data_IF_741378053231
#
_entry.id   IF_741378053231
#
_cell.length_a   1.000
_cell.length_b   1.000
_cell.length_c   1.000
_cell.angle_alpha   90.00
_cell.angle_beta   90.00
_cell.angle_gamma   90.00
#
_symmetry.space_group_name_H-M   'P 1'
#
loop_
_entity.id
_entity.type
_entity.pdbx_description
1 polymer ?
#
# COMPACT_ATOMS: atom_id res chain seq x y z
N UNK A 1 7.77 12.38 -16.12
CA UNK A 1 8.72 12.13 -15.45
C UNK A 1 9.09 10.73 -15.82
N UNK A 2 10.45 10.83 -15.29
CA UNK A 2 11.74 9.74 -15.53
C UNK A 2 11.17 8.94 -14.12
N UNK A 3 11.68 7.58 -15.01
CA UNK A 3 11.88 6.67 -13.12
C UNK A 3 12.34 7.00 -12.01
N UNK A 4 13.55 7.71 -12.30
CA UNK A 4 14.56 7.99 -10.96
C UNK A 4 13.58 9.26 -10.18
N UNK A 5 13.28 9.93 -10.84
CA UNK A 5 12.20 11.29 -10.56
C UNK A 5 11.07 10.84 -9.51
N UNK A 6 10.02 9.56 -10.40
CA UNK A 6 9.10 8.41 -9.74
C UNK A 6 9.46 8.14 -8.30
N UNK A 7 10.68 7.44 -9.02
CA UNK A 7 11.52 6.70 -6.99
C UNK A 7 11.65 7.76 -6.67
N UNK A 8 12.28 8.89 -6.57
CA UNK A 8 12.78 9.65 -5.65
C UNK A 8 11.34 10.98 -4.71
N UNK A 9 10.45 10.68 -6.23
CA UNK A 9 8.77 11.22 -5.31
C UNK A 9 8.09 10.03 -4.10
N UNK A 10 8.23 9.17 -5.20
CA UNK A 10 7.65 7.42 -4.40
C UNK A 10 7.99 7.55 -2.95
N UNK A 11 9.12 7.45 -2.67
CA UNK A 11 10.04 7.32 -0.95
C UNK A 11 9.74 8.46 -0.65
N UNK A 12 9.33 9.93 -0.53
CA UNK A 12 8.73 11.00 0.30
C UNK A 12 7.85 10.54 1.59
N UNK A 13 6.46 9.88 1.23
CA UNK A 13 5.65 10.04 1.75
C UNK A 13 5.99 8.87 3.26
N UNK A 14 7.01 7.78 2.59
CA UNK A 14 7.66 6.33 3.84
C UNK A 14 8.46 7.60 4.53
N UNK A 15 8.95 8.41 4.40
CA UNK A 15 10.22 8.84 4.93
C UNK A 15 9.20 9.58 5.94
N UNK A 16 8.31 10.41 5.75
CA UNK A 16 7.59 11.36 7.04
C UNK A 16 6.85 10.38 8.00
N UNK A 17 6.28 8.82 7.14
CA UNK A 17 5.59 8.26 7.72
C UNK A 17 6.72 7.80 9.15
N UNK A 18 8.20 7.27 8.71
CA UNK A 18 9.08 6.65 9.52
C UNK A 18 9.45 7.75 10.95
N UNK A 19 9.77 8.78 10.45
CA UNK A 19 10.33 9.93 11.45
C UNK A 19 11.21 11.10 10.91
N UNK A 20 11.47 11.57 11.30
CA UNK A 20 12.67 12.93 11.37
C UNK A 20 13.65 11.91 10.43
N UNK A 21 14.38 11.17 11.51
CA UNK A 21 15.91 10.94 11.69
C UNK A 21 15.92 9.80 10.92
N UNK A 22 15.08 9.30 9.84
CA UNK A 22 14.69 7.89 8.85
C UNK A 22 14.81 8.06 7.86
N UNK A 23 15.80 7.90 7.30
CA UNK A 23 15.93 8.15 5.21
C UNK A 23 16.08 6.64 5.10
N UNK A 24 15.54 6.49 3.60
CA UNK A 24 16.27 5.43 2.33
C UNK A 24 18.02 5.29 2.84
N UNK A 25 18.09 4.36 2.08
CA UNK A 25 19.28 4.17 2.52
C UNK A 25 20.09 2.80 1.17
N UNK A 26 20.89 2.82 0.79
CA UNK A 26 21.10 1.29 -0.43
C UNK A 26 21.27 -0.08 0.30
N UNK A 27 21.74 0.11 1.90
CA UNK A 27 21.86 -0.80 2.78
C UNK A 27 21.09 -0.62 3.56
N UNK A 28 20.25 -2.05 4.30
CA UNK A 28 19.33 -1.86 5.61
C UNK A 28 20.40 -1.50 6.54
N UNK A 29 19.36 -0.36 7.13
CA UNK A 29 19.78 -0.14 7.93
C UNK A 29 17.99 0.72 9.05
N UNK A 30 18.60 0.06 10.30
CA UNK A 30 17.11 0.00 11.07
C UNK A 30 17.52 0.98 12.08
N UNK A 31 16.21 1.89 11.81
CA UNK A 31 15.97 2.84 12.79
C UNK A 31 15.33 2.42 13.87
N UNK A 32 15.85 2.81 15.38
CA UNK A 32 14.44 2.74 16.06
C UNK A 32 13.82 4.14 16.41
N UNK A 33 12.61 3.75 16.14
CA UNK A 33 11.51 4.63 15.52
C UNK A 33 10.24 4.28 16.33
N UNK A 34 9.83 4.25 17.61
CA UNK A 34 8.60 4.01 18.06
C UNK A 34 7.67 4.08 18.02
N UNK A 35 7.70 5.69 17.48
CA UNK A 35 6.68 6.25 17.22
C UNK A 35 6.00 6.21 15.27
N UNK A 36 7.09 5.57 14.60
CA UNK A 36 6.91 5.01 13.31
C UNK A 36 5.58 5.04 12.65
N UNK A 37 5.17 5.48 11.66
CA UNK A 37 3.89 4.87 11.25
C UNK A 37 3.82 4.06 9.98
N UNK A 38 4.70 3.34 9.58
CA UNK A 38 5.24 3.03 8.38
C UNK A 38 4.52 1.62 8.75
N UNK A 39 4.08 1.18 9.64
CA UNK A 39 3.21 -0.31 10.27
C UNK A 39 2.49 -0.08 11.71
N UNK A 40 1.89 -1.45 11.65
CA UNK A 40 1.25 -1.25 13.18
C UNK A 40 1.51 -0.89 14.56
N UNK A 41 1.27 -0.07 15.25
CA UNK A 41 2.65 -0.07 16.61
C UNK A 41 2.99 -1.26 17.31
N UNK A 42 4.59 -0.86 17.53
CA UNK A 42 4.88 -1.54 18.34
C UNK A 42 5.67 -2.86 17.21
N UNK A 43 5.22 -2.68 15.76
CA UNK A 43 6.09 -3.30 14.88
C UNK A 43 7.22 -3.08 14.31
N UNK A 44 7.86 -3.87 13.64
CA UNK A 44 8.91 -3.27 12.57
C UNK A 44 8.11 -3.36 11.42
N UNK A 45 9.19 -2.04 11.03
CA UNK A 45 8.64 -1.96 9.27
C UNK A 45 9.47 -1.95 8.26
N UNK A 46 9.78 -2.50 7.66
CA UNK A 46 10.26 -2.66 5.76
C UNK A 46 9.86 -2.45 4.89
N UNK A 47 10.58 -1.90 3.92
CA UNK A 47 9.85 -1.28 3.05
C UNK A 47 11.01 -0.64 1.76
N UNK A 48 10.93 -0.99 0.55
CA UNK A 48 11.72 -1.05 -0.27
C UNK A 48 11.51 -0.54 -1.68
N UNK A 49 11.98 0.33 -1.86
CA UNK A 49 11.87 0.98 -3.46
C UNK A 49 12.77 1.48 -4.19
N UNK A 50 13.25 1.07 -5.41
CA UNK A 50 14.05 1.09 -6.41
C UNK A 50 15.51 0.99 -5.79
N UNK A 51 16.00 0.08 -5.02
CA UNK A 51 16.85 -0.37 -4.68
C UNK A 51 17.34 -0.03 -3.33
N UNK A 52 16.86 1.52 -2.55
CA UNK A 52 16.96 1.72 -1.48
C UNK A 52 15.98 1.08 -0.98
N UNK A 53 16.14 1.26 0.82
CA UNK A 53 15.46 0.54 2.14
C UNK A 53 15.37 1.59 3.23
N UNK A 54 14.44 1.52 3.79
CA UNK A 54 13.90 2.20 4.77
C UNK A 54 13.79 0.88 5.83
N UNK A 55 14.18 0.94 7.22
CA UNK A 55 13.49 0.00 8.10
C UNK A 55 13.46 0.75 9.71
N UNK A 56 12.25 0.42 9.71
CA UNK A 56 12.11 0.75 11.60
C UNK A 56 11.73 -0.19 12.35
N UNK A 57 12.56 -0.07 13.69
CA UNK A 57 11.66 -0.87 14.67
C UNK A 57 11.38 -0.08 15.73
N UNK A 58 10.22 -0.92 16.77
CA UNK A 58 9.82 0.01 18.33
C UNK A 58 10.76 -0.08 19.42
N UNK A 59 12.17 -1.02 19.51
CA UNK A 59 13.36 -0.56 20.44
C UNK A 59 14.71 -0.82 20.11
N UNK A 60 15.50 -0.95 20.46
CA UNK A 60 16.64 -1.24 20.28
C UNK A 60 17.33 -2.47 20.47
N UNK A 61 16.13 -3.36 21.27
CA UNK A 61 17.01 -4.87 21.33
C UNK A 61 16.42 -5.87 19.65
N UNK A 62 15.02 -4.93 19.40
CA UNK A 62 14.01 -5.65 18.12
C UNK A 62 14.70 -4.93 16.93
N UNK A 63 15.61 -3.27 17.11
CA UNK A 63 16.23 -2.95 15.79
C UNK A 63 17.63 -3.91 15.60
N UNK A 64 18.32 -4.37 16.89
CA UNK A 64 19.44 -5.06 16.31
C UNK A 64 19.25 -6.53 15.94
N UNK A 65 18.46 -7.07 16.37
CA UNK A 65 17.85 -8.38 16.05
C UNK A 65 17.65 -8.11 14.16
N UNK A 66 17.00 -7.27 13.84
CA UNK A 66 16.71 -7.04 12.62
C UNK A 66 17.24 -6.48 11.82
N UNK A 67 18.78 -5.94 12.17
CA UNK A 67 20.18 -5.16 11.71
C UNK A 67 20.52 -6.60 11.36
N UNK A 68 20.68 -7.50 12.03
CA UNK A 68 21.52 -8.79 12.31
C UNK A 68 20.75 -9.51 10.74
N UNK A 69 19.80 -9.98 11.02
CA UNK A 69 18.90 -10.39 10.12
C UNK A 69 19.39 -9.89 8.57
N UNK A 70 19.10 -8.35 8.22
CA UNK A 70 18.87 -8.11 7.27
C UNK A 70 20.22 -7.70 6.66
N UNK A 71 21.64 -7.97 7.56
CA UNK A 71 22.69 -8.12 6.73
C UNK A 71 22.76 -8.62 5.30
N UNK A 72 23.19 -7.93 4.49
CA UNK A 72 23.48 -8.28 2.99
C UNK A 72 22.90 -8.76 1.70
N UNK A 73 20.52 -8.44 2.14
CA UNK A 73 19.82 -8.21 2.09
C UNK A 73 19.57 -7.13 1.14
N UNK A 74 19.36 -7.64 -0.01
CA UNK A 74 19.20 -6.75 -1.28
C UNK A 74 17.62 -5.58 -0.73
N UNK A 75 16.97 -4.70 -1.46
CA UNK A 75 16.02 -4.31 -1.54
C UNK A 75 14.13 -5.04 -2.02
N UNK A 76 14.97 -6.17 -2.47
CA UNK A 76 13.88 -6.89 -2.76
C UNK A 76 13.50 -8.04 -1.96
N UNK A 77 14.91 -8.15 -1.33
CA UNK A 77 14.95 -9.67 -0.08
C UNK A 77 14.43 -9.13 1.41
N UNK A 78 14.49 -7.47 1.58
CA UNK A 78 14.16 -7.15 2.81
C UNK A 78 12.86 -7.22 2.98
N UNK A 79 11.78 -7.28 2.13
CA UNK A 79 10.51 -7.73 2.27
C UNK A 79 10.03 -9.21 1.74
N UNK A 80 10.72 -9.97 1.46
CA UNK A 80 10.76 -11.43 1.06
C UNK A 80 10.25 -12.59 2.64
N UNK A 81 8.72 -12.33 2.55
CA UNK A 81 8.54 -13.43 3.79
C UNK A 81 8.67 -14.65 4.33
N UNK A 82 9.74 -15.27 3.07
CA UNK A 82 10.24 -16.41 3.35
C UNK A 82 11.86 -16.73 3.82
N UNK A 83 12.47 -15.23 3.21
CA UNK A 83 13.77 -14.38 3.97
C UNK A 83 13.82 -14.26 5.33
N UNK A 84 12.67 -13.41 5.48
CA UNK A 84 12.61 -12.73 6.81
C UNK A 84 12.48 -14.08 7.63
N UNK A 85 11.63 -15.19 7.66
CA UNK A 85 10.99 -16.30 8.18
C UNK A 85 12.20 -17.10 8.54
N UNK A 86 13.30 -17.07 7.58
CA UNK A 86 14.47 -17.85 8.12
C UNK A 86 15.31 -17.36 8.63
N UNK A 87 15.60 -16.12 9.37
CA UNK A 87 16.24 -15.47 9.73
C UNK A 87 15.33 -14.70 11.38
N UNK A 88 14.41 -14.32 11.39
CA UNK A 88 13.40 -14.17 12.60
C UNK A 88 12.51 -14.74 13.30
N UNK A 89 12.45 -14.53 14.41
CA UNK A 89 11.64 -15.72 14.71
C UNK A 89 10.47 -14.78 15.14
N UNK A 90 9.26 -15.06 14.06
CA UNK A 90 8.07 -13.64 13.99
C UNK A 90 7.31 -14.51 14.25
N UNK A 91 6.53 -12.97 15.20
CA UNK A 91 4.98 -13.81 15.41
C UNK A 91 4.19 -14.11 14.69
N UNK A 92 4.09 -12.41 13.61
CA UNK A 92 3.13 -11.71 12.89
C UNK A 92 3.61 -11.38 11.83
N UNK A 93 3.06 -11.58 10.11
CA UNK A 93 3.45 -10.60 9.17
C UNK A 93 2.48 -10.49 8.62
N UNK A 94 2.65 -8.64 8.27
CA UNK A 94 1.94 -8.26 7.34
C UNK A 94 2.26 -7.88 6.27
N UNK A 95 1.85 -8.30 4.78
CA UNK A 95 2.65 -8.49 3.51
C UNK A 95 3.28 -9.40 2.97
N UNK A 96 4.45 -9.86 2.15
CA UNK A 96 4.50 -8.69 1.62
C UNK A 96 3.41 -8.13 0.43
N UNK A 97 3.45 -6.77 0.49
CA UNK A 97 2.49 -5.93 -0.93
C UNK A 97 3.63 -5.38 -1.42
N UNK A 98 3.10 -5.48 -2.53
CA UNK A 98 3.90 -4.26 -3.76
C UNK A 98 3.25 -3.00 -4.25
N UNK A 99 4.00 -2.27 -3.63
CA UNK A 99 4.12 -0.75 -4.09
C UNK A 99 4.24 -0.54 -5.68
N UNK A 100 2.90 0.33 -6.15
CA UNK A 100 3.35 0.50 -6.85
C UNK A 100 2.55 2.19 -7.46
N UNK A 101 3.48 2.98 -8.01
CA UNK A 101 2.67 4.54 -8.23
C UNK A 101 2.83 4.70 -9.45
N UNK A 102 2.12 5.49 -10.14
CA UNK A 102 1.42 5.97 -11.54
C UNK A 102 1.95 7.60 -11.41
N UNK A 103 2.69 7.95 -12.95
CA UNK A 103 3.03 9.19 -13.33
C UNK A 103 1.58 9.54 -14.14
N UNK A 104 1.23 10.19 -14.79
CA UNK A 104 0.41 11.31 -14.83
C UNK A 104 0.33 10.91 -16.74
N UNK A 105 1.76 10.65 -17.32
CA UNK A 105 1.73 10.28 -18.59
C UNK A 105 1.53 8.97 -18.59
N UNK A 106 1.51 8.13 -17.95
CA UNK A 106 1.58 6.36 -18.35
C UNK A 106 0.21 6.25 -17.71
N UNK A 107 -0.53 6.98 -17.69
CA UNK A 107 -2.41 6.90 -16.82
C UNK A 107 -2.99 6.55 -18.03
N UNK A 108 -3.36 4.99 -18.10
CA UNK A 108 -3.89 4.38 -18.94
C UNK A 108 -5.74 4.43 -18.57
N UNK A 109 -6.57 5.16 -19.07
CA UNK A 109 -7.96 5.25 -18.97
C UNK A 109 -8.90 3.93 -19.53
N UNK A 110 -9.22 3.22 -18.87
CA UNK A 110 -10.05 1.94 -19.76
C UNK A 110 -11.01 2.62 -20.01
N UNK A 111 -11.61 1.64 -20.95
CA UNK A 111 -13.14 1.74 -21.49
C UNK A 111 -13.83 0.89 -20.13
N UNK A 112 -15.02 1.15 -20.17
CA UNK A 112 -15.69 -0.05 -19.15
C UNK A 112 -17.30 0.80 -18.72
N UNK A 113 -18.00 0.22 -17.73
CA UNK A 113 -19.00 1.30 -17.14
C UNK A 113 -18.93 2.60 -16.76
N UNK A 114 -20.32 3.32 -16.60
CA UNK A 114 -20.09 4.52 -16.02
C UNK A 114 -19.88 4.24 -14.71
N UNK A 115 -19.01 5.40 -13.92
CA UNK A 115 -18.50 5.30 -12.84
C UNK A 115 -19.04 6.47 -12.40
N UNK A 116 -19.85 6.68 -11.25
CA UNK A 116 -20.60 7.85 -10.68
C UNK A 116 -20.20 8.10 -8.68
N UNK A 117 -20.49 9.15 -8.23
CA UNK A 117 -20.24 9.46 -6.82
C UNK A 117 -21.05 8.30 -5.90
N UNK A 118 -20.59 7.54 -5.23
CA UNK A 118 -21.50 7.23 -4.23
C UNK A 118 -21.99 8.41 -3.12
N UNK A 119 -23.02 8.15 -2.72
CA UNK A 119 -23.31 9.04 -1.13
C UNK A 119 -22.62 8.14 0.03
N UNK A 120 -22.32 8.38 0.89
CA UNK A 120 -22.07 8.24 2.49
C UNK A 120 -23.05 6.89 2.62
N UNK A 121 -24.21 7.07 2.41
CA UNK A 121 -25.24 6.24 3.06
C UNK A 121 -25.10 4.49 1.92
N UNK A 122 -25.20 4.68 0.67
CA UNK A 122 -25.03 3.84 -0.17
C UNK A 122 -23.26 3.20 -0.15
N UNK A 123 -22.49 3.85 0.32
CA UNK A 123 -21.16 3.04 0.44
C UNK A 123 -21.19 2.44 1.33
N UNK A 124 -21.52 2.78 2.40
CA UNK A 124 -22.02 2.48 3.83
C UNK A 124 -22.58 0.78 3.59
N UNK A 125 -23.70 1.07 3.06
CA UNK A 125 -24.27 -0.56 2.99
C UNK A 125 -23.51 -1.25 2.14
N UNK A 126 -23.20 -0.71 1.17
CA UNK A 126 -22.12 -1.57 0.41
C UNK A 126 -20.91 -2.75 0.78
N UNK A 127 -20.41 -1.64 1.75
CA UNK A 127 -19.03 -1.77 2.54
C UNK A 127 -19.72 -2.79 4.00
N UNK A 128 -20.90 -2.93 4.35
CA UNK A 128 -21.66 -3.66 5.23
C UNK A 128 -22.29 -4.88 4.47
N UNK A 129 -22.10 -5.12 3.05
CA UNK A 129 -22.53 -6.31 2.26
C UNK A 129 -21.23 -7.36 1.73
N UNK A 130 -20.11 -6.53 2.24
CA UNK A 130 -18.70 -7.14 2.28
C UNK A 130 -18.29 -7.82 3.30
N UNK A 131 -17.48 -9.27 3.12
CA UNK A 131 -17.10 -9.97 4.08
C UNK A 131 -15.75 -8.47 4.81
N UNK A 132 -15.78 -8.72 6.38
CA UNK A 132 -14.86 -8.22 6.82
C UNK A 132 -13.72 -8.36 6.38
N UNK A 133 -12.93 -9.01 6.12
CA UNK A 133 -11.50 -9.48 5.42
C UNK A 133 -11.17 -8.80 3.99
N UNK A 134 -12.36 -8.80 3.13
CA UNK A 134 -12.47 -8.12 2.17
C UNK A 134 -12.17 -6.42 2.13
N UNK A 135 -13.25 -5.95 3.37
CA UNK A 135 -13.14 -4.55 3.63
C UNK A 135 -12.04 -3.97 4.14
N UNK A 136 -11.26 -5.45 5.37
CA UNK A 136 -9.89 -4.69 5.90
C UNK A 136 -8.87 -4.79 4.68
N UNK A 137 -8.85 -5.45 3.99
CA UNK A 137 -7.93 -5.61 2.97
C UNK A 137 -7.73 -4.38 1.99
N UNK A 138 -8.97 -3.94 1.39
CA UNK A 138 -9.26 -2.80 0.03
C UNK A 138 -9.17 -1.36 1.02
N UNK A 139 -9.20 -1.47 2.18
CA UNK A 139 -8.79 0.22 3.27
C UNK A 139 -10.11 0.79 3.00
N UNK A 140 -11.16 0.93 1.94
CA UNK A 140 -11.76 1.23 1.97
C UNK A 140 -12.89 2.75 2.85
N UNK A 141 -12.72 1.95 3.75
CA UNK A 141 -13.27 2.65 5.29
C UNK A 141 -12.37 3.90 5.29
N UNK A 142 -11.46 3.87 5.44
CA UNK A 142 -10.31 5.40 5.61
C UNK A 142 -10.14 6.32 3.97
N UNK A 143 -10.84 6.05 3.68
CA UNK A 143 -10.87 6.97 2.27
C UNK A 143 -10.89 8.65 2.87
N UNK A 144 -10.26 9.24 2.46
CA UNK A 144 -10.33 10.96 2.41
C UNK A 144 -11.18 11.99 1.14
N UNK A 145 -11.00 10.96 0.08
CA UNK A 145 -11.52 11.62 -1.28
C UNK A 145 -12.71 11.13 -1.62
N UNK A 146 -13.73 11.67 -2.27
CA UNK A 146 -15.12 10.97 -2.78
C UNK A 146 -14.75 9.57 -3.33
N UNK A 147 -15.93 8.91 -3.05
CA UNK A 147 -16.32 7.79 -3.32
C UNK A 147 -16.46 6.87 -4.79
N UNK A 148 -15.74 6.83 -5.62
CA UNK A 148 -16.03 6.18 -7.38
C UNK A 148 -16.84 5.33 -7.59
N UNK A 149 -17.88 4.95 -7.86
CA UNK A 149 -18.85 3.66 -7.61
C UNK A 149 -19.16 3.47 -8.78
N UNK A 150 -19.33 1.87 -9.38
CA UNK A 150 -20.32 1.28 -10.58
C UNK A 150 -21.16 0.65 -9.83
N UNK A 151 -22.19 1.15 -10.40
CA UNK A 151 -23.63 0.82 -9.96
C UNK A 151 -24.53 -0.42 -11.01
N UNK A 152 -25.25 -1.06 -10.39
CA UNK A 152 -25.80 -2.33 -11.17
C UNK A 152 -27.25 -2.33 -10.58
N UNK A 153 -28.55 -2.33 -11.26
CA UNK A 153 -29.70 -2.69 -10.53
C UNK A 153 -29.84 -1.98 -8.92
N UNK A 154 -29.75 -0.86 -8.52
CA UNK A 154 -29.51 0.19 -7.84
C UNK A 154 -28.58 0.28 -6.43
N UNK A 155 -27.29 -0.43 -6.98
CA UNK A 155 -26.51 -0.79 -6.19
C UNK A 155 -25.14 -0.78 -6.39
N UNK A 156 -24.11 -0.46 -5.51
CA UNK A 156 -22.86 -0.36 -5.53
C UNK A 156 -22.26 -2.08 -5.67
N UNK A 157 -21.35 -2.35 -6.77
CA UNK A 157 -21.06 -3.52 -7.19
C UNK A 157 -19.26 -3.21 -6.96
N UNK A 158 -19.13 -2.07 -7.10
CA UNK A 158 -17.38 -1.38 -6.75
C UNK A 158 -17.34 -0.68 -6.72
N UNK A 159 -16.38 0.22 -5.59
CA UNK A 159 -15.99 1.13 -5.10
C UNK A 159 -14.29 1.35 -4.76
N UNK A 160 -13.85 2.87 -5.50
CA UNK A 160 -12.80 3.26 -5.04
C UNK A 160 -12.72 4.89 -4.72
N UNK A 161 -11.85 4.94 -3.95
CA UNK A 161 -11.02 6.15 -3.30
C UNK A 161 -9.70 6.06 -2.82
N UNK A 162 -8.98 7.31 -2.38
CA UNK A 162 -8.49 7.47 -1.74
C UNK A 162 -8.01 7.92 -0.84
N UNK A 163 -7.07 7.71 0.41
CA UNK A 163 -6.51 8.00 1.46
C UNK A 163 -5.50 8.98 1.19
N UNK A 164 -5.70 10.74 1.44
CA UNK A 164 -4.50 11.89 1.69
C UNK A 164 -3.39 11.21 2.42
N UNK A 165 -2.20 10.78 2.08
CA UNK A 165 -0.84 10.74 2.56
C UNK A 165 -0.28 11.71 2.28
N UNK A 166 0.92 11.86 3.16
CA UNK A 166 2.16 13.00 3.54
C UNK A 166 2.46 12.88 2.07
N UNK A 167 3.37 14.45 1.96
CA UNK A 167 4.15 15.04 0.17
C UNK A 167 2.74 14.61 -0.56
N UNK A 168 1.92 15.04 -0.78
CA UNK A 168 0.58 15.16 -1.76
C UNK A 168 0.70 13.29 -2.53
N UNK A 169 0.41 12.81 -1.81
CA UNK A 169 -0.01 11.39 -1.82
C UNK A 169 -1.26 10.79 -1.91
N UNK A 170 -1.85 10.15 -3.10
CA UNK A 170 -3.03 9.86 -2.60
C UNK A 170 -3.02 7.87 -2.88
N UNK A 171 -3.14 7.76 -1.37
CA UNK A 171 -2.94 6.27 -1.36
C UNK A 171 -4.30 5.11 -1.49
N UNK A 172 -4.22 4.26 -2.75
CA UNK A 172 -5.69 4.23 -3.26
C UNK A 172 -6.28 2.90 -2.47
N UNK A 173 -7.44 3.41 -2.94
CA UNK A 173 -8.28 1.81 -1.82
C UNK A 173 -9.59 1.68 -2.95
N UNK A 174 -10.04 0.56 -3.18
CA UNK A 174 -10.76 -0.61 -3.90
C UNK A 174 -11.22 -1.54 -3.48
N UNK A 175 -12.69 -1.87 -3.38
CA UNK A 175 -13.50 -2.89 -2.85
C UNK A 175 -14.47 -3.18 -4.18
N UNK A 176 -14.39 -4.74 -4.51
CA UNK A 176 -15.40 -5.25 -5.21
C UNK A 176 -16.54 -6.11 -4.58
N UNK A 177 -17.57 -5.92 -4.51
CA UNK A 177 -18.23 -7.29 -4.02
C UNK A 177 -18.11 -8.71 -4.65
N UNK A 178 -17.28 -9.81 -3.87
CA UNK A 178 -17.22 -11.11 -4.34
C UNK A 178 -18.35 -11.33 -5.66
N UNK A 179 -19.91 -10.56 -5.36
CA UNK A 179 -20.36 -11.46 -7.10
C UNK A 179 -20.10 -10.52 -8.18
N UNK A 180 -19.29 -8.87 -7.87
CA UNK A 180 -18.84 -8.51 -9.25
C UNK A 180 -17.38 -8.81 -9.56
N UNK A 181 -16.87 -9.63 -9.25
CA UNK A 181 -15.30 -9.93 -9.53
C UNK A 181 -15.16 -10.56 -10.91
N UNK A 182 -14.12 -10.19 -11.33
CA UNK A 182 -13.73 -10.36 -13.06
C UNK A 182 -14.08 -10.21 -13.98
N UNK A 183 -15.38 -8.89 -13.74
CA UNK A 183 -16.05 -7.84 -14.80
C UNK A 183 -15.31 -6.61 -15.21
N UNK A 184 -14.39 -6.44 -14.90
CA UNK A 184 -13.48 -5.22 -15.02
C UNK A 184 -14.04 -4.43 -13.86
N UNK A 185 -14.67 -4.33 -12.88
CA UNK A 185 -15.06 -3.01 -12.36
C UNK A 185 -14.56 -2.38 -11.23
N UNK A 186 -13.80 -3.29 -10.37
CA UNK A 186 -12.82 -2.78 -10.20
C UNK A 186 -11.56 -1.76 -10.57
N UNK A 187 -11.29 -1.95 -11.50
CA UNK A 187 -10.34 -1.73 -13.07
C UNK A 187 -11.16 0.37 -12.99
N UNK A 188 -12.58 0.04 -13.49
CA UNK A 188 -12.88 1.02 -13.95
C UNK A 188 -13.23 2.50 -12.39
N UNK A 189 -13.54 1.64 -11.37
CA UNK A 189 -13.97 2.52 -10.35
C UNK A 189 -12.19 3.24 -9.83
N UNK A 190 -11.82 2.27 -9.74
CA UNK A 190 -10.06 2.68 -9.77
C UNK A 190 -9.86 4.07 -10.82
N UNK A 191 -9.67 3.88 -11.89
CA UNK A 191 -9.66 4.78 -13.01
C UNK A 191 -10.27 6.15 -12.51
N UNK A 192 -11.67 6.42 -12.15
CA UNK A 192 -11.90 7.22 -11.92
C UNK A 192 -11.43 7.66 -10.18
N UNK A 193 -10.93 7.28 -9.69
CA UNK A 193 -10.47 7.61 -8.32
C UNK A 193 -9.21 8.47 -8.71
N UNK A 194 -8.44 8.12 -9.60
CA UNK A 194 -6.98 7.89 -10.15
C UNK A 194 -6.78 9.04 -10.78
N UNK A 195 -8.46 9.09 -11.47
CA UNK A 195 -8.34 10.41 -12.21
C UNK A 195 -8.29 11.97 -11.65
N UNK A 196 -8.91 11.69 -10.83
CA UNK A 196 -9.65 12.51 -9.85
C UNK A 196 -8.13 13.11 -9.05
N UNK A 197 -7.26 11.62 -8.56
CA UNK A 197 -6.24 12.22 -7.67
C UNK A 197 -5.19 12.89 -8.39
N UNK A 198 -5.40 12.62 -9.43
CA UNK A 198 -3.77 13.20 -10.61
C UNK A 198 -4.57 14.47 -11.00
N UNK A 199 -6.10 15.01 -11.19
CA UNK A 199 -6.49 16.51 -11.25
C UNK A 199 -5.94 17.24 -10.61
N UNK A 200 -5.99 16.34 -9.19
CA UNK A 200 -5.67 17.81 -7.88
C UNK A 200 -4.08 17.73 -7.70
N UNK A 201 -3.17 17.03 -8.53
CA UNK A 201 -1.41 17.00 -8.79
C UNK A 201 -1.14 16.12 -7.51
N UNK A 202 -1.48 14.81 -7.34
CA UNK A 202 -1.71 13.71 -6.11
C UNK A 202 -0.57 12.62 -6.82
N UNK A 203 0.05 12.22 -6.02
CA UNK A 203 1.15 10.99 -5.85
C UNK A 203 0.03 9.91 -6.55
N UNK A 204 -0.31 9.14 -7.08
CA UNK A 204 -1.48 7.95 -7.32
C UNK A 204 -0.15 7.12 -6.36
N UNK A 205 -0.89 5.94 -5.66
CA UNK A 205 0.09 4.99 -5.03
C UNK A 205 -0.79 3.87 -4.53
N UNK A 206 -0.43 2.74 -5.18
CA UNK A 206 -1.60 1.86 -4.61
C UNK A 206 -0.09 0.32 -4.33
N UNK A 207 -1.16 -0.49 -2.87
CA UNK A 207 -0.65 -1.41 -2.39
C UNK A 207 -1.45 -2.57 -2.20
N UNK A 208 -0.57 -3.94 -2.94
CA UNK A 208 -1.26 -4.48 -3.46
C UNK A 208 -0.52 -6.19 -3.14
N UNK A 209 -1.37 -7.00 -1.99
CA UNK A 209 -1.44 -8.38 -1.89
C UNK A 209 -1.20 -9.34 -2.56
N UNK A 210 -2.88 -8.86 -3.36
CA UNK A 210 -3.00 -10.36 -4.73
C UNK A 210 -2.82 -9.98 -5.39
N UNK A 211 -2.51 -10.98 -6.43
CA UNK A 211 -2.07 -10.92 -7.78
C UNK A 211 -3.37 -10.11 -8.75
N UNK A 212 -4.69 -10.16 -8.14
CA UNK A 212 -5.88 -9.49 -8.91
C UNK A 212 -5.65 -8.05 -8.86
N UNK A 213 -5.17 -7.54 -7.44
CA UNK A 213 -4.68 -6.17 -7.63
C UNK A 213 -3.92 -5.33 -8.06
N UNK A 214 -3.06 -6.64 -7.87
CA UNK A 214 -1.52 -5.79 -9.00
C UNK A 214 -1.88 -5.87 -10.20
N UNK A 215 -2.75 -6.70 -10.85
CA UNK A 215 -3.32 -7.02 -12.15
C UNK A 215 -3.78 -5.42 -13.19
N UNK A 216 -4.79 -5.00 -11.81
CA UNK A 216 -5.93 -4.04 -12.15
C UNK A 216 -4.90 -2.00 -11.93
N UNK A 217 -3.46 -2.54 -10.65
CA UNK A 217 -3.13 -1.36 -11.29
C UNK A 217 -2.25 -1.49 -12.47
N UNK A 218 -1.43 -2.85 -13.20
CA UNK A 218 -0.84 -2.71 -13.96
C UNK A 218 -1.43 -2.00 -15.13
N UNK A 219 -2.53 -2.62 -14.97
CA UNK A 219 -3.61 -2.09 -16.47
C UNK A 219 -3.66 -0.83 -16.12
N UNK A 220 -3.81 0.05 -15.39
CA UNK A 220 -3.80 1.31 -15.17
C UNK A 220 -2.49 2.23 -15.69
N UNK A 221 -1.69 1.43 -15.69
CA UNK A 221 -0.25 2.49 -15.81
C UNK A 221 0.44 2.17 -15.02
N UNK A 222 0.19 1.65 -13.64
CA UNK A 222 1.09 1.57 -12.18
C UNK A 222 2.67 1.50 -12.55
N UNK A 223 3.45 1.83 -12.49
CA UNK A 223 4.93 0.74 -12.28
C UNK A 223 5.14 0.47 -10.70
N UNK A 224 5.50 -0.69 -10.63
CA UNK A 224 5.94 -1.44 -9.31
C UNK A 224 7.23 -0.58 -9.12
N UNK A 225 7.45 -0.25 -7.89
CA UNK A 225 8.77 0.07 -7.55
C UNK A 225 9.03 -0.40 -6.51
N UNK A 226 8.56 -1.34 -6.02
CA UNK A 226 8.93 -1.94 -4.52
C UNK A 226 7.94 -2.89 -3.48
N UNK A 227 8.03 -2.65 -2.93
CA UNK A 227 7.23 -3.84 -1.65
C UNK A 227 7.54 -3.33 -0.52
N UNK A 228 6.62 -3.48 0.24
CA UNK A 228 6.12 -3.25 2.15
C UNK A 228 6.11 -4.72 3.00
N UNK A 229 6.79 -4.93 4.09
CA UNK A 229 6.62 -5.36 4.88
C UNK A 229 6.28 -5.26 6.47
N UNK A 230 5.36 -5.73 7.39
CA UNK A 230 5.57 -5.18 8.52
C UNK A 230 5.70 -6.40 9.49
N UNK A 231 6.47 -6.58 10.69
CA UNK A 231 6.92 -7.78 11.49
C UNK A 231 6.41 -7.77 12.65
N UNK A 232 5.58 -8.66 13.45
CA UNK A 232 6.04 -8.54 15.16
C UNK A 232 6.99 -9.79 15.28
N UNK A 233 7.96 -9.52 15.82
CA UNK A 233 8.90 -10.48 16.53
C UNK A 233 8.10 -11.38 17.61
N UNK A 234 8.61 -12.56 17.85
CA UNK A 234 8.50 -12.71 19.36
C UNK A 234 9.07 -12.52 20.50
N UNK A 235 8.59 -12.13 21.67
CA UNK A 235 9.73 -11.99 22.80
C UNK A 235 10.72 -13.41 22.69
N UNK A 236 12.01 -13.00 23.29
CA UNK A 236 12.82 -13.87 23.22
C UNK A 236 12.67 -14.18 24.71
N UNK A 237 12.40 -15.70 24.57
CA UNK A 237 11.22 -16.10 25.77
C UNK A 237 12.48 -16.02 27.07
N UNK A 238 12.22 -15.36 27.48
CA UNK A 238 12.94 -15.23 29.19
C UNK A 238 13.31 -16.52 29.61
N UNK A 239 14.45 -17.60 29.57
CA UNK A 239 14.84 -18.82 30.22
C UNK A 239 14.89 -18.75 31.36
#
# INVERSE_FOLDING_TARGET
MSLAELAARSRRPWVNLAGPDVQFTPEARVAVAPQSRLGPPGWTALVGIAGEIIATAPDPGTADAVQQALAGLSAASVTDAGVLASRLNIAEILGPATLAYLDAADFRRPGGPPVILAGPTDLDAFIEAVDPADRAESGIEEITSPAFAVWEDDRVWAAAGYRGWPCRTAHLSVLTGPWARDRGLARAAASAAVAHALAAGLLPQWRARSGASRHVALALGFRELGAQASLRLRAAGGG
#
